data_IF_416416643819
#
_entry.id   IF_416416643819
#
_cell.length_a   1.000
_cell.length_b   1.000
_cell.length_c   1.000
_cell.angle_alpha   90.00
_cell.angle_beta   90.00
_cell.angle_gamma   90.00
#
_symmetry.space_group_name_H-M   'P 1'
#
loop_
_entity.id
_entity.type
_entity.pdbx_description
1 polymer ?
#
# COMPACT_ATOMS: atom_id res chain seq x y z
N UNK A 1 5.19 11.29 -4.52
CA UNK A 1 4.58 9.91 -3.78
C UNK A 1 5.92 8.96 -3.05
N UNK A 2 6.04 8.62 -2.24
CA UNK A 2 6.72 7.54 -1.33
C UNK A 2 6.61 6.01 -2.32
N UNK A 3 7.33 6.00 -2.63
CA UNK A 3 7.53 4.05 -3.38
C UNK A 3 7.91 2.84 -2.36
N UNK A 4 7.43 2.63 -1.60
CA UNK A 4 7.35 1.40 -0.70
C UNK A 4 7.39 0.04 -1.05
N UNK A 5 8.60 -0.11 -1.52
CA UNK A 5 9.36 -1.82 -1.59
C UNK A 5 9.35 -2.81 -0.40
N UNK A 6 8.05 -3.81 -0.82
CA UNK A 6 7.41 -4.74 0.42
C UNK A 6 9.02 -5.69 0.52
N UNK A 7 9.11 -5.74 1.61
CA UNK A 7 9.99 -6.70 2.40
C UNK A 7 9.84 -8.18 2.59
N UNK A 8 9.92 -9.06 3.07
CA UNK A 8 11.37 -9.62 3.03
C UNK A 8 11.43 -9.46 1.09
N UNK A 9 12.84 -9.55 0.66
CA UNK A 9 13.18 -9.84 -0.57
C UNK A 9 14.63 -10.93 -0.66
N UNK A 10 14.54 -11.82 -1.54
CA UNK A 10 15.94 -12.80 -0.90
C UNK A 10 16.34 -12.53 -2.22
N UNK A 11 18.12 -13.04 -2.49
CA UNK A 11 18.70 -12.74 -1.39
C UNK A 11 18.72 -10.96 -0.58
N UNK A 12 19.21 -10.83 0.53
CA UNK A 12 19.17 -10.26 1.39
C UNK A 12 19.73 -8.80 0.29
N UNK A 13 20.94 -9.09 -0.48
CA UNK A 13 21.68 -8.11 -1.41
C UNK A 13 20.59 -7.48 -2.20
N UNK A 14 20.13 -8.45 -2.98
CA UNK A 14 19.20 -7.52 -3.64
C UNK A 14 17.81 -7.13 -2.91
N UNK A 15 17.29 -7.19 -1.49
CA UNK A 15 16.40 -5.92 -0.70
C UNK A 15 17.29 -5.20 -0.76
N UNK A 16 18.88 -5.33 -0.44
CA UNK A 16 19.26 -3.49 -0.19
C UNK A 16 19.45 -2.87 -1.78
N UNK A 17 19.55 -3.65 -2.87
CA UNK A 17 19.00 -2.94 -3.96
C UNK A 17 17.95 -2.15 -4.32
N UNK A 18 16.75 -3.15 -3.69
CA UNK A 18 15.55 -2.72 -4.28
C UNK A 18 15.07 -1.19 -2.94
N UNK A 19 15.72 -1.25 -1.76
CA UNK A 19 15.60 0.26 -0.88
C UNK A 19 16.50 1.07 -0.70
N UNK A 20 17.99 0.90 -1.06
CA UNK A 20 18.98 1.58 -0.82
C UNK A 20 18.80 2.78 -1.14
N UNK A 21 18.74 4.21 -0.28
CA UNK A 21 18.30 5.41 -0.24
C UNK A 21 16.97 5.66 -1.02
N UNK A 22 16.17 4.49 -1.09
CA UNK A 22 14.64 4.75 -1.52
C UNK A 22 13.68 3.88 -0.14
N UNK A 23 12.72 3.53 -0.21
CA UNK A 23 11.68 3.26 0.90
C UNK A 23 11.11 1.79 1.02
N UNK A 24 11.04 1.60 2.61
CA UNK A 24 10.67 -0.13 2.56
C UNK A 24 9.47 0.13 3.11
N UNK A 25 8.34 -1.41 2.75
CA UNK A 25 7.45 -1.94 3.68
C UNK A 25 7.93 -2.82 3.97
N UNK A 26 8.07 -2.80 5.57
CA UNK A 26 8.23 -4.35 6.28
C UNK A 26 6.81 -5.20 7.25
N UNK A 27 6.49 -6.18 6.63
CA UNK A 27 5.43 -6.96 7.61
C UNK A 27 5.59 -7.56 8.89
N UNK A 28 5.45 -7.18 9.88
CA UNK A 28 5.56 -7.86 11.36
C UNK A 28 5.34 -9.44 11.32
N UNK A 29 4.83 -9.89 10.12
CA UNK A 29 4.60 -11.61 10.04
C UNK A 29 6.03 -11.97 9.68
N UNK A 30 7.04 -11.02 8.78
CA UNK A 30 8.35 -10.82 8.30
C UNK A 30 9.62 -10.45 8.70
N UNK A 31 9.16 -9.92 10.09
CA UNK A 31 10.40 -8.75 10.61
C UNK A 31 11.85 -8.90 10.34
N UNK A 32 12.15 -10.11 9.78
CA UNK A 32 13.17 -10.63 9.56
C UNK A 32 14.37 -9.72 8.92
N UNK A 33 13.94 -8.32 8.00
CA UNK A 33 14.61 -7.50 7.00
C UNK A 33 14.31 -6.35 8.14
N UNK A 34 13.44 -6.12 8.95
CA UNK A 34 13.71 -4.87 9.51
C UNK A 34 14.71 -4.36 9.36
N UNK A 35 15.84 -4.69 10.21
CA UNK A 35 17.00 -4.04 10.47
C UNK A 35 18.09 -3.68 8.77
N UNK A 36 17.60 -4.19 7.91
CA UNK A 36 18.13 -3.91 6.58
C UNK A 36 16.99 -2.72 5.76
N UNK A 37 15.64 -2.79 6.56
CA UNK A 37 14.95 -1.29 6.07
C UNK A 37 15.48 -0.18 7.26
N UNK A 38 16.19 -0.64 8.07
CA UNK A 38 16.51 0.80 9.14
C UNK A 38 18.12 1.19 8.71
N UNK A 39 18.75 0.73 8.55
CA UNK A 39 19.66 0.70 7.92
C UNK A 39 20.06 0.97 6.35
N UNK A 40 19.32 0.98 5.34
CA UNK A 40 19.25 1.30 4.00
C UNK A 40 18.21 1.87 3.19
N UNK A 41 17.07 2.19 4.04
CA UNK A 41 16.08 3.04 3.45
C UNK A 41 16.05 4.32 4.12
N UNK A 42 15.65 5.67 3.24
CA UNK A 42 15.28 6.43 3.70
C UNK A 42 14.35 6.66 4.51
N UNK A 43 13.21 5.90 4.45
CA UNK A 43 11.97 6.01 5.68
C UNK A 43 11.47 4.36 5.40
N UNK A 44 10.50 4.00 6.14
CA UNK A 44 10.14 2.33 6.12
C UNK A 44 8.91 2.75 7.20
N UNK A 45 8.20 2.24 6.33
CA UNK A 45 6.22 2.18 6.94
C UNK A 45 6.68 0.60 6.84
N UNK A 46 5.15 0.26 7.89
CA UNK A 46 5.31 -1.13 8.34
C UNK A 46 3.44 -1.80 8.50
N UNK A 47 3.72 -3.42 8.18
CA UNK A 47 2.44 -3.42 7.76
C UNK A 47 1.51 -4.85 9.18
N UNK A 48 0.51 -4.59 9.67
CA UNK A 48 0.09 -5.54 10.85
C UNK A 48 0.34 -7.19 10.81
N UNK A 49 0.41 -7.70 9.41
CA UNK A 49 0.92 -9.01 8.70
C UNK A 49 -0.68 -10.09 9.06
N UNK A 50 -1.98 -9.01 9.32
CA UNK A 50 -3.45 -9.38 9.73
C UNK A 50 -3.62 -10.73 8.18
N UNK A 51 -3.48 -9.94 6.84
CA UNK A 51 -3.72 -10.79 5.60
C UNK A 51 -2.87 -12.01 6.24
N UNK A 52 -1.51 -12.12 5.41
CA UNK A 52 -0.64 -13.32 5.55
C UNK A 52 -1.53 -13.86 6.95
N UNK A 53 -1.98 -13.45 7.90
CA UNK A 53 -1.90 -14.59 8.86
C UNK A 53 -3.25 -15.33 8.72
N UNK A 54 -4.55 -14.69 8.38
CA UNK A 54 -6.20 -14.66 8.07
C UNK A 54 -5.47 -16.19 6.71
N UNK A 55 -5.16 -15.57 5.70
CA UNK A 55 -4.90 -16.63 4.76
C UNK A 55 -4.01 -17.88 5.32
N UNK A 56 -3.17 -17.68 5.95
CA UNK A 56 -2.35 -19.15 6.80
C UNK A 56 -3.24 -19.98 7.91
N UNK A 57 -4.45 -19.25 7.99
CA UNK A 57 -5.74 -20.01 8.72
C UNK A 57 -5.19 -19.66 10.34
N UNK A 58 -4.33 -18.91 10.58
CA UNK A 58 -4.26 -18.52 12.02
C UNK A 58 -4.45 -16.52 12.12
N UNK A 59 -5.56 -16.50 12.63
CA UNK A 59 -5.51 -15.30 12.15
C UNK A 59 -6.06 -14.30 14.00
N UNK A 60 -4.91 -13.35 13.35
CA UNK A 60 -4.67 -12.71 14.75
C UNK A 60 -5.84 -12.21 15.77
N UNK A 61 -5.79 -12.34 17.08
CA UNK A 61 -6.54 -12.52 18.37
C UNK A 61 -6.32 -11.17 19.06
N UNK A 62 -4.35 -11.48 19.23
CA UNK A 62 -3.87 -10.38 20.19
C UNK A 62 -2.77 -9.40 19.34
N UNK A 63 -3.29 -8.23 19.37
CA UNK A 63 -2.42 -7.25 18.75
C UNK A 63 -1.23 -6.87 20.00
N UNK A 64 -1.66 -7.48 20.90
CA UNK A 64 -0.30 -6.16 22.47
C UNK A 64 1.19 -6.53 21.61
N UNK A 65 1.80 -7.81 20.96
CA UNK A 65 2.82 -7.98 20.34
C UNK A 65 3.19 -7.12 18.84
N UNK A 66 2.42 -6.68 18.54
CA UNK A 66 2.63 -5.11 17.44
C UNK A 66 2.37 -4.58 18.05
N UNK A 67 1.58 -4.25 18.88
CA UNK A 67 2.11 -2.69 19.70
C UNK A 67 2.99 -2.37 20.27
N UNK A 68 3.57 -3.69 20.76
CA UNK A 68 4.96 -3.21 21.57
C UNK A 68 6.11 -3.32 20.24
N UNK A 69 6.30 -4.13 19.14
CA UNK A 69 7.09 -3.98 18.27
C UNK A 69 7.23 -2.61 18.14
N UNK A 70 6.00 -1.93 17.36
CA UNK A 70 5.82 -0.75 16.79
C UNK A 70 6.40 0.66 18.30
N UNK A 71 5.86 0.30 19.15
CA UNK A 71 6.84 1.04 20.51
C UNK A 71 7.77 1.05 20.59
N UNK A 72 8.51 -0.04 20.05
CA UNK A 72 10.57 -0.05 19.56
C UNK A 72 10.63 0.60 18.17
N UNK A 73 9.95 0.73 17.43
CA UNK A 73 10.53 0.54 16.17
C UNK A 73 10.23 2.55 15.74
N UNK A 74 8.60 2.61 16.46
CA UNK A 74 8.62 4.06 15.98
C UNK A 74 9.28 5.44 16.03
N UNK A 75 10.33 5.51 16.88
CA UNK A 75 11.33 6.04 17.37
C UNK A 75 12.15 6.31 16.78
N UNK A 76 12.68 5.15 15.63
CA UNK A 76 14.29 5.35 14.33
C UNK A 76 13.51 6.75 14.02
N UNK A 77 14.74 7.70 13.74
CA UNK A 77 14.63 8.66 12.53
C UNK A 77 13.55 8.48 11.20
N UNK A 78 13.95 7.36 10.48
CA UNK A 78 13.17 7.04 9.46
C UNK A 78 12.49 5.85 9.66
N UNK A 79 11.48 6.05 10.78
CA UNK A 79 10.17 5.44 10.66
C UNK A 79 8.88 6.57 10.23
N UNK A 80 7.91 5.96 9.32
CA UNK A 80 7.26 6.88 8.62
C UNK A 80 5.62 6.80 9.20
N UNK A 81 5.26 5.53 9.29
CA UNK A 81 4.14 4.53 9.79
C UNK A 81 3.82 3.32 9.47
N UNK A 82 2.66 2.65 10.54
CA UNK A 82 2.35 1.70 10.51
C UNK A 82 0.85 1.84 10.44
N UNK A 83 0.31 0.73 9.80
CA UNK A 83 -1.01 0.23 9.03
C UNK A 83 -1.60 -0.48 10.46
N UNK A 84 -2.54 0.82 11.08
CA UNK A 84 -3.33 -0.10 12.17
C UNK A 84 -4.16 -0.99 12.07
N UNK A 85 -4.26 -2.22 12.81
CA UNK A 85 -5.03 -3.11 13.22
C UNK A 85 -6.20 -3.24 12.35
N UNK A 86 -6.89 -4.39 11.96
CA UNK A 86 -8.16 -4.73 10.94
C UNK A 86 -8.43 -5.92 11.11
N UNK A 87 -9.63 -6.04 11.35
CA UNK A 87 -10.54 -7.68 11.79
C UNK A 87 -10.61 -8.04 10.08
N UNK A 88 -9.82 -9.19 9.80
CA UNK A 88 -10.66 -9.90 8.22
C UNK A 88 -11.83 -10.33 8.33
N UNK A 89 -12.84 -10.17 7.36
CA UNK A 89 -13.80 -10.63 7.44
C UNK A 89 -14.82 -10.11 8.91
N UNK A 90 -14.70 -9.01 9.30
CA UNK A 90 -14.86 -8.35 10.56
C UNK A 90 -15.74 -7.19 10.02
N UNK A 91 -16.50 -6.36 10.51
CA UNK A 91 -17.31 -5.80 10.15
C UNK A 91 -16.69 -4.09 10.86
N UNK A 92 -17.30 -3.07 10.52
CA UNK A 92 -16.28 -1.62 10.50
C UNK A 92 -16.56 -1.46 12.23
N UNK A 93 -17.75 -2.27 13.09
CA UNK A 93 -17.61 -1.58 14.69
C UNK A 93 -16.37 -2.41 14.83
N UNK A 94 -15.61 -3.30 14.53
CA UNK A 94 -14.97 -4.32 14.86
C UNK A 94 -13.32 -3.59 14.46
N UNK A 95 -13.63 -3.25 13.57
CA UNK A 95 -11.84 -2.39 13.05
C UNK A 95 -12.03 -0.94 14.00
N UNK A 96 -13.01 -0.35 14.21
CA UNK A 96 -13.33 1.14 14.72
C UNK A 96 -13.20 0.73 16.17
N UNK A 97 -13.44 -0.21 16.89
CA UNK A 97 -12.68 -0.95 18.17
C UNK A 97 -11.40 -0.51 18.38
N UNK A 98 -10.55 -1.73 16.94
CA UNK A 98 -9.32 -1.12 16.91
C UNK A 98 -8.80 0.12 16.77
N UNK A 99 -8.94 0.98 16.06
CA UNK A 99 -8.66 2.33 16.46
C UNK A 99 -8.75 2.69 17.52
N UNK A 100 -9.88 2.52 18.39
CA UNK A 100 -10.08 2.85 19.71
C UNK A 100 -8.49 2.55 20.77
N UNK A 101 -7.95 1.18 20.37
CA UNK A 101 -7.19 0.76 20.86
C UNK A 101 -5.87 1.36 20.68
N UNK A 102 -5.81 1.77 19.48
CA UNK A 102 -4.57 2.01 18.95
C UNK A 102 -3.48 3.07 20.12
N UNK A 103 -2.83 2.56 20.24
CA UNK A 103 -2.04 3.80 21.96
C UNK A 103 -1.66 4.91 21.71
N UNK A 104 -1.39 5.45 20.29
CA UNK A 104 -0.73 6.52 19.77
C UNK A 104 -2.37 7.37 19.47
N UNK A 105 -3.47 7.04 19.42
CA UNK A 105 -4.19 7.67 18.49
C UNK A 105 -4.54 9.39 19.05
N UNK A 106 -4.61 9.51 20.31
CA UNK A 106 -4.94 10.53 20.60
C UNK A 106 -3.33 11.58 20.84
N UNK A 107 -2.21 10.92 21.41
CA UNK A 107 -1.07 11.56 21.72
C UNK A 107 0.15 11.73 20.35
N UNK A 108 0.10 10.77 19.56
CA UNK A 108 0.65 10.67 18.45
C UNK A 108 0.12 9.98 16.69
N UNK A 109 -0.91 10.23 16.77
CA UNK A 109 -1.53 9.95 15.53
C UNK A 109 -0.80 9.33 14.34
N UNK A 110 0.22 10.44 13.86
CA UNK A 110 0.76 10.01 12.70
C UNK A 110 1.66 8.74 12.71
N UNK A 111 1.32 8.25 13.84
CA UNK A 111 2.58 6.72 13.87
C UNK A 111 1.75 5.69 13.61
N UNK A 112 0.36 5.99 13.60
CA UNK A 112 -1.07 4.35 12.58
C UNK A 112 -1.33 5.68 11.69
N UNK A 113 -1.13 4.43 10.37
CA UNK A 113 -2.86 4.56 9.62
C UNK A 113 -4.12 4.00 9.56
N UNK A 114 -5.18 3.76 10.09
CA UNK A 114 -5.82 3.05 9.74
C UNK A 114 -6.59 3.02 8.08
N UNK A 115 -6.65 1.37 8.31
CA UNK A 115 -6.85 0.96 6.83
C UNK A 115 -8.57 0.92 6.58
N UNK A 116 -8.86 1.55 5.52
CA UNK A 116 -10.41 1.75 4.60
C UNK A 116 -10.21 0.46 3.95
N UNK A 117 -11.35 -0.53 4.04
CA UNK A 117 -10.93 -1.54 2.91
C UNK A 117 -12.46 -1.42 2.17
N UNK A 118 -12.43 -1.60 0.48
CA UNK A 118 -13.08 -1.02 -0.27
C UNK A 118 -14.82 -1.49 -0.39
N UNK A 119 -15.14 -2.74 0.55
CA UNK A 119 -16.47 -3.28 0.80
C UNK A 119 -16.53 -2.37 1.92
N UNK A 120 -16.10 -1.43 2.96
CA UNK A 120 -16.80 -0.68 3.97
C UNK A 120 -17.29 0.27 3.13
N UNK A 121 -18.49 1.15 4.46
CA UNK A 121 -19.10 2.26 3.78
C UNK A 121 -18.23 3.48 3.27
N UNK A 122 -18.44 4.05 2.80
CA UNK A 122 -18.26 5.66 2.19
C UNK A 122 -18.13 6.29 3.48
N UNK A 123 -19.34 6.68 4.59
CA UNK A 123 -19.90 7.35 5.50
C UNK A 123 -17.99 7.25 6.53
N UNK A 124 -17.79 5.78 6.89
CA UNK A 124 -16.56 5.31 7.21
C UNK A 124 -15.18 5.84 6.41
N UNK A 125 -14.94 5.69 5.36
CA UNK A 125 -14.27 6.81 4.67
C UNK A 125 -13.79 8.17 4.79
N UNK A 126 -14.81 9.03 4.95
CA UNK A 126 -15.30 10.19 5.53
C UNK A 126 -14.56 10.58 6.76
N UNK A 127 -14.90 10.05 7.77
CA UNK A 127 -14.73 9.64 9.25
C UNK A 127 -13.02 9.52 9.52
N UNK A 128 -12.80 8.51 8.87
CA UNK A 128 -11.18 8.72 8.95
C UNK A 128 -10.37 9.30 8.25
N UNK A 129 -10.74 9.87 6.92
CA UNK A 129 -10.33 10.74 6.14
C UNK A 129 -10.63 12.56 7.08
N UNK A 130 -10.95 12.46 7.63
CA UNK A 130 -11.65 13.78 8.65
C UNK A 130 -10.71 13.93 10.14
N UNK A 131 -10.13 12.61 10.51
CA UNK A 131 -10.18 12.21 11.60
C UNK A 131 -8.08 11.93 12.09
N UNK A 132 -7.76 11.30 10.53
CA UNK A 132 -6.50 10.83 10.48
C UNK A 132 -5.24 11.76 9.56
N UNK A 133 -3.85 11.61 10.54
CA UNK A 133 -3.47 12.85 9.08
C UNK A 133 -3.03 11.86 7.75
N UNK A 134 -3.32 10.09 7.76
CA UNK A 134 -2.97 9.44 7.07
C UNK A 134 -3.75 7.95 6.83
N UNK A 135 -4.58 7.99 6.09
CA UNK A 135 -5.28 6.84 5.72
C UNK A 135 -4.77 5.36 4.75
N UNK A 136 -5.13 4.55 4.57
CA UNK A 136 -4.81 3.28 3.80
C UNK A 136 -5.96 2.95 3.14
N UNK A 137 -6.13 2.48 1.85
CA UNK A 137 -7.09 2.17 1.34
C UNK A 137 -6.88 0.43 0.51
N UNK A 138 -7.37 0.06 0.88
CA UNK A 138 -6.88 -1.93 0.75
C UNK A 138 -7.98 -2.67 -0.12
N UNK A 139 -7.31 -2.98 -1.09
CA UNK A 139 -8.20 -4.13 -1.90
C UNK A 139 -8.72 -5.05 -0.96
N UNK A 140 -10.33 -5.76 -0.87
CA UNK A 140 -11.18 -6.23 -0.20
C UNK A 140 -12.32 -7.08 -0.80
N UNK A 141 -12.94 -8.43 -0.05
CA UNK A 141 -14.13 -8.66 -0.55
C UNK A 141 -14.31 -8.59 -2.28
N UNK A 142 -15.22 -8.02 -2.91
CA UNK A 142 -15.66 -8.23 -4.40
C UNK A 142 -14.79 -7.26 -5.38
N UNK A 143 -13.45 -6.48 -4.32
CA UNK A 143 -13.08 -5.59 -4.81
C UNK A 143 -11.12 -5.96 -4.75
N UNK A 144 -11.11 -7.37 -4.65
CA UNK A 144 -9.76 -8.23 -4.38
C UNK A 144 -8.69 -8.12 -5.45
N UNK A 145 -9.60 -8.11 -7.06
CA UNK A 145 -8.79 -7.77 -8.12
C UNK A 145 -8.41 -5.93 -8.21
N UNK A 146 -7.52 -6.02 -7.87
CA UNK A 146 -6.99 -4.32 -8.63
C UNK A 146 -6.95 -4.52 -10.30
N UNK A 147 -7.08 -3.26 -11.13
CA UNK A 147 -7.00 -3.13 -11.93
C UNK A 147 -8.83 -3.66 -13.13
N UNK A 148 -9.62 -4.45 -12.04
CA UNK A 148 -11.19 -4.20 -12.64
C UNK A 148 -11.98 -3.02 -12.59
N UNK A 149 -13.28 -3.41 -13.34
CA UNK A 149 -13.71 -1.97 -14.01
C UNK A 149 -14.59 -1.75 -12.11
N UNK A 150 -14.88 -2.53 -11.84
CA UNK A 150 -15.39 -2.72 -10.17
C UNK A 150 -14.72 -1.79 -9.39
N UNK A 151 -13.62 -2.62 -9.39
CA UNK A 151 -12.53 -1.98 -8.53
C UNK A 151 -12.60 -0.13 -8.57
N UNK A 152 -11.84 0.03 -10.24
CA UNK A 152 -11.82 1.34 -10.68
C UNK A 152 -12.99 2.06 -10.47
N UNK A 153 -14.17 1.62 -10.34
CA UNK A 153 -15.66 2.46 -9.98
C UNK A 153 -15.83 2.48 -8.41
N UNK A 154 -15.18 1.69 -7.38
CA UNK A 154 -15.39 2.20 -6.29
C UNK A 154 -14.04 2.80 -6.08
N UNK A 155 -12.92 2.73 -6.32
CA UNK A 155 -12.00 3.92 -6.03
C UNK A 155 -11.94 5.02 -6.69
N UNK A 156 -12.96 5.32 -7.46
CA UNK A 156 -13.80 6.31 -7.71
C UNK A 156 -14.60 7.20 -6.92
N UNK A 157 -15.08 6.53 -6.41
CA UNK A 157 -16.50 6.81 -5.54
C UNK A 157 -15.50 7.35 -4.42
N UNK A 158 -14.23 6.44 -3.93
CA UNK A 158 -13.48 6.57 -2.76
C UNK A 158 -13.02 8.02 -2.72
N UNK A 159 -12.66 8.59 -4.17
CA UNK A 159 -11.85 9.59 -4.60
C UNK A 159 -12.73 11.08 -3.98
N UNK A 160 -13.73 10.89 -5.32
CA UNK A 160 -14.75 11.62 -4.43
C UNK A 160 -15.38 12.15 -3.22
N UNK A 161 -15.37 11.40 -2.15
CA UNK A 161 -15.61 11.10 -1.18
C UNK A 161 -14.54 12.16 -0.24
N UNK A 162 -13.36 11.70 -0.32
CA UNK A 162 -12.31 12.12 0.30
C UNK A 162 -10.92 13.43 -0.37
N UNK A 163 -11.56 13.68 -1.47
CA UNK A 163 -10.83 14.73 -2.17
C UNK A 163 -12.17 16.04 -2.46
N UNK A 164 -11.09 17.36 -2.52
CA UNK A 164 -11.66 18.12 -2.22
C UNK A 164 -12.42 18.73 -3.56
N UNK A 165 -12.76 19.76 -3.95
CA UNK A 165 -13.65 20.47 -5.34
C UNK A 165 -12.50 20.40 -5.99
N UNK A 166 -11.32 21.18 -5.66
CA UNK A 166 -9.97 20.89 -6.70
C UNK A 166 -9.28 19.93 -6.99
N UNK A 167 -9.98 18.56 -6.82
CA UNK A 167 -9.02 17.34 -6.45
C UNK A 167 -8.08 17.29 -6.00
N UNK A 168 -7.69 17.82 -4.68
CA UNK A 168 -6.83 17.37 -3.42
C UNK A 168 -7.49 16.75 -2.50
N UNK A 169 -6.76 15.28 -2.26
CA UNK A 169 -7.14 14.74 -1.16
C UNK A 169 -7.29 15.45 0.36
N UNK A 170 -7.87 15.63 1.07
CA UNK A 170 -8.33 15.53 2.47
C UNK A 170 -6.91 15.36 3.46
N UNK A 171 -6.70 13.81 3.32
CA UNK A 171 -5.30 13.51 4.00
C UNK A 171 -5.07 12.97 3.33
N UNK A 172 -3.39 12.46 3.74
CA UNK A 172 -2.66 11.60 3.19
C UNK A 172 -2.93 9.98 2.81
N UNK A 173 -2.63 9.69 1.75
CA UNK A 173 -3.36 8.75 1.01
C UNK A 173 -2.37 7.21 0.82
N UNK A 174 -2.47 6.57 1.34
CA UNK A 174 -1.51 5.42 1.15
C UNK A 174 -1.85 4.40 0.56
N UNK A 175 -1.63 3.92 -0.87
CA UNK A 175 -2.43 2.68 -1.51
C UNK A 175 -1.97 1.23 -1.12
N UNK A 176 -2.62 0.44 -0.67
CA UNK A 176 -1.86 -0.86 0.21
C UNK A 176 -1.87 -1.73 -1.40
N UNK A 177 -0.99 -2.47 -1.32
CA UNK A 177 -0.63 -3.46 -2.99
C UNK A 177 -0.91 -2.28 -4.33
N UNK A 178 -0.78 -1.39 -4.42
CA UNK A 178 -1.11 -0.56 -5.40
C UNK A 178 -0.03 0.36 -5.76
N UNK A 179 1.60 -0.61 -5.89
CA UNK A 179 2.62 0.22 -6.13
C UNK A 179 2.84 -0.55 -7.68
N UNK A 180 1.78 -0.10 -8.53
CA UNK A 180 1.72 -0.30 -9.96
C UNK A 180 1.54 0.91 -10.83
N UNK A 181 2.67 1.19 -11.65
CA UNK A 181 2.44 2.61 -12.39
C UNK A 181 0.91 3.06 -12.97
N UNK A 182 0.56 1.23 -13.81
CA UNK A 182 -0.38 1.44 -14.15
C UNK A 182 -1.97 2.29 -13.19
N UNK A 183 -1.74 2.12 -12.22
CA UNK A 183 -2.60 2.29 -11.17
C UNK A 183 -2.24 3.17 -10.07
N UNK A 184 -1.45 3.76 -9.45
CA UNK A 184 -1.01 4.64 -8.50
C UNK A 184 -0.99 6.26 -9.52
N UNK A 185 -0.56 5.87 -10.62
CA UNK A 185 -0.39 7.41 -11.41
C UNK A 185 -1.69 8.01 -11.89
N UNK A 186 -2.83 7.06 -11.11
CA UNK A 186 -3.92 7.59 -11.61
C UNK A 186 -5.22 8.37 -10.57
N UNK A 187 -4.25 8.29 -9.25
CA UNK A 187 -4.54 8.52 -8.20
C UNK A 187 -3.69 9.45 -7.18
N UNK A 188 -4.33 10.68 -6.01
CA UNK A 188 -3.27 11.64 -5.50
C UNK A 188 -2.66 10.94 -4.30
N UNK A 189 -2.50 9.60 -4.43
CA UNK A 189 -1.26 8.68 -3.72
C UNK A 189 -0.43 9.91 -3.23
N UNK A 190 -0.15 9.73 -1.34
CA UNK A 190 1.02 10.40 -1.00
C UNK A 190 1.66 9.00 -0.87
N UNK A 191 1.93 7.46 -0.76
CA UNK A 191 2.37 6.71 -1.18
C UNK A 191 1.69 5.64 -1.42
N UNK A 192 2.28 4.60 -1.70
CA UNK A 192 1.84 3.02 -1.80
C UNK A 192 2.87 2.01 -2.16
N UNK A 193 2.76 1.18 -1.68
CA UNK A 193 3.50 -0.51 -1.51
C UNK A 193 3.12 -1.58 -2.51
N UNK A 194 4.30 -2.30 -2.83
CA UNK A 194 3.73 -4.17 -3.37
C UNK A 194 5.08 -4.71 -3.15
N UNK A 195 4.79 -5.88 -2.97
CA UNK A 195 5.88 -7.04 -2.86
C UNK A 195 6.18 -7.14 -4.53
N UNK A 196 5.87 -6.10 -5.53
CA UNK A 196 6.48 -6.97 -7.00
C UNK A 196 7.96 -7.42 -7.25
N UNK A 197 8.85 -6.42 -6.77
CA UNK A 197 10.13 -6.91 -6.68
C UNK A 197 10.49 -8.37 -6.20
N UNK A 198 10.09 -8.69 -4.86
CA UNK A 198 10.12 -9.75 -4.03
C UNK A 198 9.56 -11.06 -4.99
N UNK A 199 8.37 -11.02 -5.49
CA UNK A 199 7.59 -11.77 -6.34
C UNK A 199 8.33 -12.23 -7.68
N UNK A 200 8.94 -11.03 -7.99
CA UNK A 200 9.24 -11.61 -9.61
C UNK A 200 10.77 -11.68 -10.07
N UNK A 201 11.83 -10.88 -9.33
CA UNK A 201 13.39 -11.27 -9.41
C UNK A 201 13.32 -12.51 -9.95
N UNK A 202 12.81 -13.29 -8.98
CA UNK A 202 13.51 -14.74 -9.29
C UNK A 202 12.83 -15.86 -10.06
N UNK A 203 12.21 -15.00 -11.37
CA UNK A 203 11.19 -15.79 -11.89
C UNK A 203 11.93 -16.01 -13.09
N UNK A 204 13.00 -16.67 -13.14
CA UNK A 204 14.06 -16.35 -14.55
C UNK A 204 13.24 -16.34 -15.83
N UNK A 205 12.63 -17.16 -16.10
CA UNK A 205 11.78 -17.34 -17.61
C UNK A 205 10.95 -15.91 -17.78
N UNK A 206 10.49 -14.87 -17.06
CA UNK A 206 10.13 -13.74 -17.55
C UNK A 206 11.62 -12.79 -17.47
N UNK A 207 12.09 -12.78 -17.59
CA UNK A 207 13.87 -12.29 -18.19
C UNK A 207 13.86 -12.69 -19.66
N UNK A 208 13.14 -11.81 -20.35
CA UNK A 208 13.66 -12.17 -22.17
C UNK A 208 14.40 -11.41 -22.51
N UNK A 209 14.42 -11.40 -23.63
CA UNK A 209 15.57 -10.39 -24.47
C UNK A 209 17.15 -10.56 -24.72
N UNK A 210 17.58 -9.40 -25.96
CA UNK A 210 19.15 -9.79 -25.70
C UNK A 210 20.20 -9.51 -24.68
N UNK A 211 19.45 -8.53 -23.75
CA UNK A 211 20.55 -8.30 -22.61
C UNK A 211 19.67 -8.71 -21.70
N UNK A 212 19.31 -9.65 -20.83
CA UNK A 212 19.13 -9.98 -19.82
C UNK A 212 19.57 -9.54 -18.40
N UNK A 213 19.27 -8.70 -17.23
CA UNK A 213 20.01 -8.63 -16.09
C UNK A 213 20.51 -9.92 -15.90
N UNK A 214 22.27 -10.27 -15.31
CA UNK A 214 22.02 -11.91 -15.11
C UNK A 214 22.20 -11.75 -13.23
N UNK A 215 21.48 -10.96 -12.72
CA UNK A 215 21.88 -11.09 -10.74
C UNK A 215 20.18 -10.69 -10.67
N UNK A 216 19.92 -11.22 -8.82
CA UNK A 216 18.74 -10.60 -8.33
C UNK A 216 18.51 -9.12 -8.24
N UNK A 217 20.02 -9.08 -8.24
CA UNK A 217 20.24 -7.58 -7.71
C UNK A 217 20.11 -6.43 -8.88
N UNK A 218 20.56 -6.82 -10.21
CA UNK A 218 20.46 -5.97 -11.38
C UNK A 218 18.97 -6.17 -11.46
N UNK A 219 17.90 -6.90 -11.67
CA UNK A 219 16.96 -7.24 -11.83
C UNK A 219 15.63 -6.44 -10.57
N UNK A 220 16.29 -6.59 -9.39
CA UNK A 220 15.84 -5.45 -8.61
C UNK A 220 15.92 -4.14 -8.50
N UNK A 221 17.50 -3.68 -9.06
CA UNK A 221 17.71 -2.20 -9.76
C UNK A 221 16.41 -1.47 -11.08
N UNK A 222 16.11 -2.79 -11.85
CA UNK A 222 16.21 -2.40 -13.12
C UNK A 222 14.46 -2.04 -12.63
N UNK A 223 13.97 -2.99 -12.26
CA UNK A 223 12.12 -2.73 -11.22
C UNK A 223 11.85 -1.96 -10.65
N UNK A 224 12.80 -1.63 -9.78
CA UNK A 224 12.87 -0.38 -9.17
C UNK A 224 12.52 0.95 -9.83
N UNK A 225 14.12 0.99 -10.58
CA UNK A 225 13.89 2.38 -11.44
C UNK A 225 12.45 2.06 -12.10
N UNK A 226 12.13 1.60 -12.71
CA UNK A 226 11.03 1.49 -13.66
C UNK A 226 9.48 2.07 -12.97
N UNK A 227 9.44 1.38 -12.07
CA UNK A 227 8.71 1.68 -10.87
C UNK A 227 8.60 3.18 -10.39
N UNK A 228 9.99 3.62 -10.04
CA UNK A 228 10.34 5.27 -9.41
C UNK A 228 10.41 6.33 -10.70
N UNK A 229 10.51 5.72 -11.71
CA UNK A 229 10.40 6.70 -13.26
C UNK A 229 8.75 7.80 -13.28
N UNK A 230 8.13 6.92 -12.77
CA UNK A 230 6.58 7.86 -12.30
C UNK A 230 6.32 8.22 -11.29
N UNK A 231 5.47 8.82 -11.34
CA UNK A 231 4.51 9.60 -10.18
C UNK A 231 2.81 9.75 -10.30
N UNK A 232 2.88 9.37 -8.58
CA UNK A 232 1.13 9.72 -8.61
C UNK A 232 0.66 10.65 -9.41
N UNK A 233 -0.50 11.35 -9.56
CA UNK A 233 -1.08 12.11 -9.83
C UNK A 233 -1.00 13.08 -8.68
N UNK A 234 -1.04 14.54 -9.43
CA UNK A 234 -1.14 15.48 -7.78
C UNK A 234 -2.88 16.16 -7.93
N UNK A 235 -3.08 15.42 -8.30
CA UNK A 235 -4.87 15.76 -8.40
C UNK A 235 -5.89 14.86 -8.65
N UNK A 236 -7.19 14.63 -8.12
CA UNK A 236 -8.24 13.42 -8.53
C UNK A 236 -8.88 14.56 -9.56
N UNK A 237 -8.66 13.64 -10.92
CA UNK A 237 -9.68 14.57 -11.78
C UNK A 237 -10.39 13.13 -12.53
N UNK A 238 -11.98 13.47 -12.32
CA UNK A 238 -12.50 12.48 -12.87
C UNK A 238 -12.57 12.05 -13.92
N UNK A 239 -12.30 12.47 -14.85
CA UNK A 239 -12.64 12.99 -16.41
C UNK A 239 -11.44 11.96 -16.85
N UNK A 240 -10.54 12.41 -16.14
CA UNK A 240 -8.85 11.86 -17.10
C UNK A 240 -8.41 10.65 -16.43
N UNK A 241 -9.56 9.26 -15.59
CA UNK A 241 -9.34 8.66 -14.74
C UNK A 241 -10.10 8.12 -16.11
N UNK A 242 -10.16 7.30 -16.83
CA UNK A 242 -10.96 6.90 -17.31
C UNK A 242 -10.87 5.06 -16.80
N UNK A 243 -12.04 4.93 -16.08
CA UNK A 243 -12.56 4.44 -15.98
C UNK A 243 -13.36 3.61 -16.91
N UNK A 244 -12.48 3.14 -17.85
CA UNK A 244 -13.48 2.38 -19.17
C UNK A 244 -14.17 2.85 -19.22
N UNK A 245 -13.94 4.04 -20.09
CA UNK A 245 -14.99 4.69 -21.63
C UNK A 245 -14.68 3.79 -22.81
N UNK A 246 -14.95 2.76 -22.66
CA UNK A 246 -14.64 1.88 -24.09
C UNK A 246 -14.95 0.14 -23.33
N UNK A 247 -15.87 -0.58 -23.60
CA UNK A 247 -16.09 -1.62 -24.44
C UNK A 247 -17.63 -1.67 -24.42
N UNK A 248 -18.05 -1.13 -25.73
CA UNK A 248 -19.49 -1.16 -26.56
C UNK A 248 -19.16 0.09 -27.92
N UNK A 249 -18.14 0.48 -27.96
CA UNK A 249 -17.89 1.43 -29.11
C UNK A 249 -17.29 0.61 -30.46
N UNK A 250 -17.50 -0.56 -30.20
CA UNK A 250 -16.75 -1.48 -31.39
C UNK A 250 -17.98 -2.22 -31.69
N UNK A 251 -19.09 -1.85 -32.36
CA UNK A 251 -20.36 -2.85 -31.91
C UNK A 251 -21.57 -1.92 -33.02
N UNK A 252 -20.81 -0.27 -33.89
CA UNK A 252 -21.25 -0.28 -35.34
C UNK A 252 -20.31 0.71 -35.44
N UNK A 253 -19.91 0.23 -37.00
CA UNK A 253 -18.96 0.67 -37.80
C UNK A 253 -18.13 0.39 -39.20
N UNK A 254 -18.45 -0.29 -40.16
CA UNK A 254 -18.03 -0.97 -41.23
C UNK A 254 -17.45 -2.31 -41.01
#
# INVERSE_FOLDING_TARGET
MIHYHGLPITPATAAVRAISGGHAFVSFRHADQLTIAIEAAQSFAVDNGAFSAWVSGTPVTDWTSFYAWVNDIHKYPNFDFACIPDVIDGDEDANDALLNDWPWRLSAPHIGAPVWHLHESLDRLERLAANWPRICLGSSGEFTKIGTARWWNRMAEAMDIICNESGQPNTKIHGLRMLNPEVFTRFPFSSADSTNIAQNIGIDSAWKGTYTPPTKEARAAIMRERIESQQSSPLWIRSLSPIQLSIDLVGEML
#
